data_IF_579068616793
#
_entry.id   IF_579068616793
#
_cell.length_a   1.000
_cell.length_b   1.000
_cell.length_c   1.000
_cell.angle_alpha   90.00
_cell.angle_beta   90.00
_cell.angle_gamma   90.00
#
_symmetry.space_group_name_H-M   'P 1'
#
loop_
_entity.id
_entity.type
_entity.pdbx_description
1 polymer ?
#
# COMPACT_ATOMS: atom_id res chain seq x y z
N UNK A 1 17.03 3.95 -3.26
CA UNK A 1 15.64 3.87 -3.72
C UNK A 1 15.16 4.66 -2.60
N UNK A 2 14.13 5.73 -2.10
CA UNK A 2 13.66 6.67 -1.23
C UNK A 2 12.41 5.72 -0.35
N UNK A 3 12.65 4.78 0.39
CA UNK A 3 12.13 3.59 1.02
C UNK A 3 11.80 4.86 2.66
N UNK A 4 10.18 4.76 2.82
CA UNK A 4 10.46 4.64 3.93
C UNK A 4 9.91 3.87 4.88
N UNK A 5 10.84 3.41 5.81
CA UNK A 5 10.90 1.97 6.43
C UNK A 5 10.06 1.65 7.13
N UNK A 6 9.85 0.14 7.92
CA UNK A 6 8.27 -0.24 8.24
C UNK A 6 8.49 0.62 9.75
N UNK A 7 7.15 1.00 9.92
CA UNK A 7 6.57 1.66 10.94
C UNK A 7 5.45 0.60 11.34
N UNK A 8 5.14 1.08 13.22
CA UNK A 8 4.60 -0.21 13.76
C UNK A 8 3.59 1.26 14.42
N UNK A 9 2.73 1.31 14.20
CA UNK A 9 1.59 2.42 14.74
C UNK A 9 0.83 1.85 16.00
N UNK A 10 0.25 0.64 16.07
CA UNK A 10 -0.02 -0.60 17.09
C UNK A 10 0.19 -1.53 17.18
N UNK A 11 1.09 -2.17 18.28
CA UNK A 11 1.75 -3.48 18.34
C UNK A 11 0.85 -4.84 17.75
N UNK A 12 0.93 -5.57 17.09
CA UNK A 12 0.23 -6.68 17.16
C UNK A 12 -0.17 -7.76 18.19
N UNK A 13 -0.64 -8.16 18.87
CA UNK A 13 -1.28 -9.12 19.54
C UNK A 13 -0.10 -10.49 19.06
N UNK A 14 0.76 -11.23 19.91
CA UNK A 14 1.40 -12.51 19.05
C UNK A 14 0.68 -13.20 18.82
N UNK A 15 -0.33 -13.49 19.06
CA UNK A 15 -1.18 -14.21 18.14
C UNK A 15 -2.17 -14.09 17.42
N UNK A 16 -2.41 -13.02 16.78
CA UNK A 16 -3.48 -12.44 16.24
C UNK A 16 -2.76 -13.07 14.48
N UNK A 17 -3.73 -12.80 13.89
CA UNK A 17 -3.45 -12.71 12.31
C UNK A 17 -3.85 -11.38 12.12
N UNK A 18 -2.73 -10.91 10.43
CA UNK A 18 -2.95 -9.58 10.27
C UNK A 18 -3.04 -9.93 8.83
N UNK A 19 -3.95 -8.94 8.37
CA UNK A 19 -4.78 -8.71 7.14
C UNK A 19 -3.47 -8.03 6.43
N UNK A 20 -2.90 -8.37 5.32
CA UNK A 20 -1.88 -7.46 4.70
C UNK A 20 -2.36 -6.98 3.28
N UNK A 21 -1.82 -6.12 2.90
CA UNK A 21 -2.14 -5.32 1.60
C UNK A 21 -0.53 -4.76 0.88
N UNK A 22 -0.90 -5.23 -0.21
CA UNK A 22 0.59 -4.49 -0.53
C UNK A 22 0.29 -3.90 -1.88
N UNK A 23 0.24 -2.98 -2.69
CA UNK A 23 0.15 -2.49 -3.89
C UNK A 23 1.22 -1.60 -4.82
N UNK A 24 0.64 -1.36 -6.26
CA UNK A 24 2.06 -0.49 -7.14
C UNK A 24 1.48 0.24 -7.61
N UNK A 25 1.38 1.56 -7.86
CA UNK A 25 0.82 2.32 -8.61
C UNK A 25 1.64 2.88 -9.44
N UNK A 26 1.44 3.21 -10.59
CA UNK A 26 1.85 3.97 -12.28
C UNK A 26 1.42 5.22 -12.00
N UNK A 27 1.89 6.10 -12.24
CA UNK A 27 1.09 7.25 -12.36
C UNK A 27 1.78 7.46 -14.47
N UNK A 28 0.82 8.29 -15.15
CA UNK A 28 1.20 8.50 -16.34
C UNK A 28 2.08 9.31 -17.10
N UNK A 29 2.48 9.96 -16.33
CA UNK A 29 3.46 11.48 -16.76
C UNK A 29 4.86 11.28 -15.54
N UNK A 30 5.51 11.70 -16.07
CA UNK A 30 6.75 12.06 -15.08
C UNK A 30 6.29 13.63 -14.05
N UNK A 31 5.31 14.33 -14.57
CA UNK A 31 4.78 16.05 -13.84
C UNK A 31 3.47 15.55 -13.38
N UNK A 32 3.39 14.02 -13.32
CA UNK A 32 2.64 13.60 -12.30
C UNK A 32 3.05 13.26 -11.09
N UNK A 33 4.27 12.91 -11.01
CA UNK A 33 5.20 11.97 -10.07
C UNK A 33 4.86 13.24 -8.64
N UNK A 34 5.07 14.65 -8.68
CA UNK A 34 5.43 15.38 -7.60
C UNK A 34 3.95 15.34 -6.91
N UNK A 35 2.72 15.58 -7.65
CA UNK A 35 1.24 15.00 -6.77
C UNK A 35 1.30 14.07 -6.94
N UNK A 36 1.64 12.98 -7.18
CA UNK A 36 1.31 11.78 -6.76
C UNK A 36 1.88 11.38 -4.99
N UNK A 37 3.28 11.99 -4.89
CA UNK A 37 4.41 11.85 -4.18
C UNK A 37 3.56 12.46 -2.79
N UNK A 38 3.25 13.20 -3.37
CA UNK A 38 2.71 14.37 -1.93
C UNK A 38 1.93 14.05 -1.58
N UNK A 39 0.73 13.37 -1.95
CA UNK A 39 -0.98 12.79 -1.65
C UNK A 39 -0.20 11.60 -1.03
N UNK A 40 0.43 10.67 -1.54
CA UNK A 40 1.22 9.60 -0.71
C UNK A 40 1.91 9.92 1.05
N UNK A 41 2.53 11.00 1.04
CA UNK A 41 3.01 11.45 2.17
C UNK A 41 1.81 11.76 3.10
N UNK A 42 0.54 12.12 2.79
CA UNK A 42 -0.14 13.03 3.63
C UNK A 42 -1.02 11.77 3.79
N UNK A 43 -1.03 10.59 2.88
CA UNK A 43 -2.00 9.31 3.51
C UNK A 43 -0.87 8.88 4.55
N UNK A 44 0.43 8.43 4.44
CA UNK A 44 1.31 7.88 5.49
C UNK A 44 1.26 8.84 6.66
N UNK A 45 0.81 10.09 6.71
CA UNK A 45 0.75 10.76 8.10
C UNK A 45 -1.10 9.96 8.77
N UNK A 46 -1.42 10.11 7.76
CA UNK A 46 -2.97 9.36 8.37
C UNK A 46 -2.59 7.81 9.09
N UNK A 47 -1.74 6.96 8.19
CA UNK A 47 -1.86 5.33 8.49
C UNK A 47 -1.06 5.26 9.49
N UNK A 48 -0.04 6.35 10.19
CA UNK A 48 0.83 5.87 11.32
C UNK A 48 0.13 6.59 12.59
N UNK A 49 -0.97 6.42 12.64
CA UNK A 49 -2.21 6.77 14.08
C UNK A 49 -3.47 5.80 13.44
N UNK A 50 -3.60 5.14 12.91
CA UNK A 50 -5.03 4.43 12.27
C UNK A 50 -5.37 3.47 12.74
N UNK A 51 -6.52 3.54 13.77
CA UNK A 51 -7.11 2.07 14.23
C UNK A 51 -6.78 0.69 13.85
N UNK A 52 -6.55 -0.17 14.26
CA UNK A 52 -6.16 -1.25 13.45
C UNK A 52 -4.58 -1.59 12.69
N UNK A 53 -4.21 -0.81 12.84
CA UNK A 53 -2.69 -1.08 11.67
C UNK A 53 -2.02 -1.10 12.47
N UNK A 54 -1.43 -2.49 12.30
CA UNK A 54 -0.04 -3.19 12.96
C UNK A 54 1.48 -2.51 12.20
N UNK A 55 1.26 -2.42 10.65
CA UNK A 55 2.18 -1.54 10.16
C UNK A 55 2.05 -1.44 8.58
N UNK A 56 3.08 -0.18 8.33
CA UNK A 56 3.21 0.15 6.83
C UNK A 56 4.99 0.44 6.50
N UNK A 57 4.81 0.32 5.23
CA UNK A 57 6.39 0.88 4.74
C UNK A 57 5.84 1.79 3.57
N UNK A 58 6.74 2.32 2.55
CA UNK A 58 7.03 3.00 1.21
C UNK A 58 7.92 2.65 0.11
N UNK A 59 7.37 2.17 -1.11
CA UNK A 59 8.95 2.55 -1.72
C UNK A 59 8.19 3.30 -2.53
N UNK A 60 9.37 4.60 -2.90
CA UNK A 60 9.03 5.53 -4.63
C UNK A 60 10.15 5.34 -5.39
N UNK A 61 9.73 4.82 -7.10
CA UNK A 61 10.04 5.05 -7.82
C UNK A 61 9.99 6.04 -8.71
N UNK A 62 10.77 7.52 -8.44
CA UNK A 62 10.54 8.46 -8.95
C UNK A 62 10.47 8.40 -10.96
N UNK A 63 11.67 8.05 -10.92
CA UNK A 63 12.36 8.13 -12.25
C UNK A 63 10.98 6.56 -13.20
N UNK A 64 10.95 5.73 -12.60
CA UNK A 64 10.22 4.46 -12.96
C UNK A 64 7.94 5.19 -13.08
N UNK A 65 8.19 6.10 -12.51
CA UNK A 65 6.97 6.48 -12.46
C UNK A 65 5.69 5.66 -11.26
N UNK A 66 6.54 4.83 -10.21
CA UNK A 66 6.09 3.64 -9.62
C UNK A 66 6.28 3.85 -8.00
N UNK A 67 5.28 3.60 -7.59
CA UNK A 67 5.15 3.84 -6.02
C UNK A 67 4.55 2.37 -5.77
N UNK A 68 5.31 1.77 -4.77
CA UNK A 68 4.59 0.39 -3.93
C UNK A 68 4.56 0.97 -2.09
N UNK A 69 2.71 0.52 -1.95
CA UNK A 69 2.73 0.40 -0.75
C UNK A 69 2.65 -0.85 0.09
N UNK A 70 2.77 -1.31 1.77
CA UNK A 70 2.66 -2.27 2.17
C UNK A 70 2.31 -2.24 3.24
N UNK A 71 1.24 -2.87 3.73
CA UNK A 71 0.49 -2.47 5.17
C UNK A 71 -0.20 -3.47 5.91
N UNK A 72 0.23 -3.61 7.01
CA UNK A 72 -0.71 -5.05 7.91
C UNK A 72 -1.60 -4.05 8.84
N UNK A 73 -3.06 -4.93 8.91
CA UNK A 73 -3.57 -4.53 9.39
C UNK A 73 -4.44 -5.88 10.45
N UNK A 74 -5.26 -5.65 11.74
CA UNK A 74 -6.41 -6.48 12.50
C UNK A 74 -6.93 -7.42 11.58
N UNK A 75 -8.07 -6.36 10.13
CA UNK A 75 -8.96 -7.26 9.92
C UNK A 75 -8.82 -6.79 8.24
N UNK A 76 -9.27 -7.09 7.66
CA UNK A 76 -9.62 -6.55 6.07
C UNK A 76 -10.82 -5.49 6.97
N UNK A 77 -11.54 -5.46 7.86
CA UNK A 77 -12.40 -4.18 7.93
C UNK A 77 -11.74 -3.22 8.70
N UNK A 78 -10.49 -3.48 8.94
CA UNK A 78 -9.65 -1.55 9.56
C UNK A 78 -9.55 -1.22 8.44
N UNK A 79 -8.79 -1.94 7.94
CA UNK A 79 -8.49 -1.40 6.20
C UNK A 79 -9.16 -0.61 5.41
N UNK A 80 -10.32 -1.41 5.42
CA UNK A 80 -11.24 -0.74 4.40
C UNK A 80 -11.85 0.33 5.12
N UNK A 81 -11.62 0.68 6.74
CA UNK A 81 -12.32 1.68 7.22
C UNK A 81 -11.81 3.06 7.07
N UNK A 82 -10.01 2.70 7.01
CA UNK A 82 -9.27 3.42 6.99
C UNK A 82 -9.00 3.85 5.58
N UNK A 83 -9.41 3.00 4.08
CA UNK A 83 -9.42 3.85 2.76
C UNK A 83 -10.92 4.71 2.76
N UNK A 84 -11.16 4.45 3.37
CA UNK A 84 -12.77 5.16 3.36
C UNK A 84 -12.85 6.14 4.08
N UNK A 85 -11.59 6.62 5.59
CA UNK A 85 -11.59 7.76 6.19
C UNK A 85 -10.87 9.00 5.47
N UNK A 86 -11.03 10.20 5.37
CA UNK A 86 -10.37 11.29 5.32
C UNK A 86 -9.04 11.24 5.97
N UNK A 87 -8.28 11.96 5.22
CA UNK A 87 -7.71 12.10 4.09
C UNK A 87 -7.81 11.31 2.70
N UNK A 88 -7.55 10.10 3.14
CA UNK A 88 -7.45 8.56 2.58
C UNK A 88 -8.16 8.90 1.32
N UNK A 89 -9.51 8.70 1.14
CA UNK A 89 -10.43 8.28 0.13
C UNK A 89 -10.37 9.91 -0.77
N UNK A 90 -10.40 11.28 0.18
CA UNK A 90 -10.13 12.32 -1.22
C UNK A 90 -9.28 11.79 -2.11
N UNK A 91 -8.24 11.50 -1.50
CA UNK A 91 -6.93 11.50 -2.28
C UNK A 91 -6.86 10.66 -3.39
N UNK A 92 -7.30 9.25 -2.95
CA UNK A 92 -7.91 7.79 -4.07
C UNK A 92 -8.77 8.57 -5.31
N UNK A 93 -10.15 9.40 -4.67
CA UNK A 93 -10.54 9.77 -6.20
C UNK A 93 -9.40 11.00 -6.34
N UNK A 94 -8.42 11.62 -6.06
CA UNK A 94 -8.24 12.91 -6.71
C UNK A 94 -7.35 12.35 -7.40
N UNK A 95 -6.77 11.22 -7.46
CA UNK A 95 -5.96 10.72 -8.07
C UNK A 95 -5.61 9.53 -9.18
N UNK A 96 -7.32 9.52 -9.37
CA UNK A 96 -7.98 8.57 -10.51
C UNK A 96 -7.40 8.37 -11.44
N UNK A 97 -7.69 10.04 -12.22
CA UNK A 97 -6.91 10.25 -13.61
C UNK A 97 -5.59 10.47 -13.73
N UNK A 98 -4.63 10.21 -13.01
CA UNK A 98 -3.41 10.52 -12.84
C UNK A 98 -2.69 8.43 -12.92
N UNK A 99 -3.45 7.73 -12.47
CA UNK A 99 -3.20 6.81 -12.53
C UNK A 99 -3.07 6.03 -14.13
N UNK A 100 -2.06 5.41 -14.79
CA UNK A 100 -1.86 4.57 -15.56
C UNK A 100 -2.34 3.16 -15.27
N UNK A 101 -1.84 2.85 -14.19
CA UNK A 101 -2.59 1.40 -13.41
C UNK A 101 -2.09 1.31 -12.47
N UNK A 102 -2.85 0.06 -11.72
CA UNK A 102 -2.72 0.14 -10.11
C UNK A 102 -3.12 -1.79 -10.12
N UNK A 103 -2.63 -1.99 -8.81
CA UNK A 103 -2.13 -3.61 -9.06
C UNK A 103 -2.24 -3.49 -7.54
N UNK A 104 -3.23 -4.48 -7.02
CA UNK A 104 -3.14 -4.40 -5.39
C UNK A 104 -3.43 -6.34 -5.25
N UNK A 105 -2.44 -6.89 -4.23
CA UNK A 105 -2.96 -8.18 -3.29
C UNK A 105 -3.36 -8.42 -2.17
N UNK A 106 -3.76 -8.92 -1.56
CA UNK A 106 -3.38 -8.82 -0.18
C UNK A 106 -4.36 -10.63 0.35
N UNK A 107 -3.65 -10.52 1.72
CA UNK A 107 -3.04 -12.23 2.25
C UNK A 107 -3.40 -12.16 3.89
N UNK A 108 -3.33 -13.11 4.30
CA UNK A 108 -3.13 -13.25 5.87
C UNK A 108 -1.69 -13.78 6.46
N UNK A 109 -1.31 -13.01 7.06
CA UNK A 109 -0.24 -13.80 8.00
C UNK A 109 -0.47 -13.64 9.56
N UNK A 110 -0.01 -15.10 10.19
CA UNK A 110 0.82 -14.39 11.96
C UNK A 110 0.91 -13.21 11.95
N UNK A 111 0.51 -12.36 13.06
CA UNK A 111 1.57 -11.12 13.02
C UNK A 111 2.49 -11.86 13.48
N UNK A 112 2.90 -12.49 14.55
CA UNK A 112 4.53 -13.02 14.14
C UNK A 112 5.33 -12.63 13.20
N UNK A 113 4.50 -12.95 12.31
CA UNK A 113 5.67 -12.85 10.79
C UNK A 113 6.01 -11.12 10.58
N UNK A 114 5.32 -10.16 11.01
CA UNK A 114 5.66 -9.09 10.93
C UNK A 114 6.92 -8.10 11.40
N UNK A 115 7.91 -7.50 10.57
CA UNK A 115 7.47 -6.73 9.46
C UNK A 115 7.52 -7.81 8.20
N UNK A 116 6.97 -8.16 7.22
CA UNK A 116 6.97 -8.31 5.30
C UNK A 116 7.90 -7.67 4.94
N UNK A 117 8.78 -8.44 4.39
CA UNK A 117 9.90 -8.30 3.67
C UNK A 117 8.99 -7.93 2.17
N UNK A 118 9.72 -6.64 1.42
CA UNK A 118 9.09 -6.35 0.46
C UNK A 118 9.68 -7.05 -0.77
N UNK A 119 10.83 -8.43 -0.55
CA UNK A 119 10.72 -9.42 -1.75
C UNK A 119 9.32 -10.17 -1.90
N UNK A 120 8.84 -10.56 -1.24
CA UNK A 120 7.48 -11.13 -1.10
C UNK A 120 6.68 -10.49 -1.70
N UNK A 121 6.39 -9.09 -1.16
CA UNK A 121 5.43 -8.59 -1.55
C UNK A 121 5.21 -7.88 -2.88
N UNK A 122 6.70 -7.56 -3.76
CA UNK A 122 6.52 -7.39 -4.83
C UNK A 122 6.80 -8.72 -5.79
N UNK A 123 6.99 -9.84 -5.45
CA UNK A 123 6.48 -11.05 -6.11
C UNK A 123 5.39 -11.37 -6.52
N UNK A 124 4.59 -10.89 -4.85
CA UNK A 124 2.99 -11.28 -5.04
C UNK A 124 2.29 -10.17 -5.86
N UNK A 125 3.25 -8.90 -6.02
CA UNK A 125 2.31 -8.05 -6.83
C UNK A 125 2.57 -8.32 -8.53
N UNK A 126 3.37 -9.11 -8.68
CA UNK A 126 4.37 -9.32 -10.27
C UNK A 126 3.37 -10.44 -10.46
N UNK A 127 2.98 -11.56 -9.67
CA UNK A 127 2.19 -12.30 -9.59
C UNK A 127 0.66 -12.24 -10.13
N UNK A 128 0.15 -11.68 -8.95
CA UNK A 128 -0.98 -10.65 -9.57
C UNK A 128 -1.51 -10.07 -10.71
N UNK A 129 -0.05 -9.48 -11.06
CA UNK A 129 -0.34 -8.51 -12.35
C UNK A 129 -0.31 -9.29 -13.50
N UNK A 130 0.49 -10.51 -13.40
CA UNK A 130 0.46 -11.65 -14.35
C UNK A 130 -0.92 -12.12 -14.61
N UNK A 131 -1.41 -12.62 -13.65
CA UNK A 131 -2.41 -12.98 -14.04
C UNK A 131 -3.88 -11.97 -14.51
N UNK A 132 -3.89 -10.82 -13.91
CA UNK A 132 -4.36 -9.94 -14.19
C UNK A 132 -4.71 -9.53 -15.90
N UNK A 133 -3.51 -9.80 -16.59
CA UNK A 133 -3.38 -9.21 -18.16
C UNK A 133 -3.47 -10.33 -18.62
N UNK A 134 -3.49 -11.96 -18.00
CA UNK A 134 -3.87 -13.03 -18.93
C UNK A 134 -5.15 -13.17 -18.74
N UNK A 135 -6.18 -13.01 -18.01
CA UNK A 135 -7.21 -12.68 -18.22
C UNK A 135 -7.94 -11.36 -19.25
N UNK A 136 -7.22 -10.72 -19.54
CA UNK A 136 -7.63 -9.49 -20.26
C UNK A 136 -7.27 -9.84 -21.68
N UNK A 137 -6.55 -10.95 -21.94
CA UNK A 137 -6.28 -11.06 -23.02
C UNK A 137 -6.91 -12.52 -23.68
#
# INVERSE_FOLDING_TARGET
MPTLPWVTPNAAPSHAQAFVMASRFEVRSLGDVPRFLWKSLAAWRQVRSAPGAYGASLIAQPVKRAFYTLSAWESRDALYTYARTEPHRGIMTGLRSTMSASTFTFWEVPAGQLPIGWDDAKRRLADERARTDEAAA
#
